data_IF_959949492677
#
_entry.id   IF_959949492677
#
_cell.length_a   1.000
_cell.length_b   1.000
_cell.length_c   1.000
_cell.angle_alpha   90.00
_cell.angle_beta   90.00
_cell.angle_gamma   90.00
#
_symmetry.space_group_name_H-M   'P 1'
#
loop_
_entity.id
_entity.type
_entity.pdbx_description
1 polymer ?
#
# COMPACT_ATOMS: atom_id res chain seq x y z
N UNK A 1 -35.75 -8.37 -14.44
CA UNK A 1 -34.76 -8.99 -13.31
C UNK A 1 -33.91 -7.56 -12.89
N UNK A 2 -33.74 -7.43 -11.65
CA UNK A 2 -33.29 -6.15 -10.80
C UNK A 2 -31.76 -6.94 -10.74
N UNK A 3 -31.10 -6.39 -11.18
CA UNK A 3 -29.52 -6.20 -11.66
C UNK A 3 -28.85 -5.45 -10.12
N UNK A 4 -28.61 -6.30 -9.00
CA UNK A 4 -28.29 -5.77 -7.92
C UNK A 4 -26.69 -5.37 -8.41
N UNK A 5 -26.72 -4.00 -8.42
CA UNK A 5 -25.54 -3.41 -8.98
C UNK A 5 -24.19 -3.21 -8.07
N UNK A 6 -25.23 -3.03 -6.52
CA UNK A 6 -23.94 -2.88 -5.13
C UNK A 6 -23.06 -4.18 -4.94
N UNK A 7 -22.27 -4.49 -5.51
CA UNK A 7 -20.69 -4.91 -5.24
C UNK A 7 -20.54 -5.57 -4.23
N UNK A 8 -20.32 -3.94 -3.32
CA UNK A 8 -19.79 -3.28 -2.36
C UNK A 8 -20.59 -2.28 -1.55
N UNK A 9 -20.76 -2.74 0.34
CA UNK A 9 -21.52 -1.95 0.42
C UNK A 9 -20.71 -0.45 0.90
N UNK A 10 -21.05 0.78 1.14
CA UNK A 10 -20.70 1.80 1.35
C UNK A 10 -19.50 1.74 2.57
N UNK A 11 -19.44 1.00 3.92
CA UNK A 11 -18.68 0.94 4.34
C UNK A 11 -17.03 0.04 3.95
N UNK A 12 -17.61 -1.33 3.41
CA UNK A 12 -16.57 -1.80 2.71
C UNK A 12 -15.28 -0.80 1.84
N UNK A 13 -16.46 -0.07 0.75
CA UNK A 13 -15.69 0.64 -0.03
C UNK A 13 -14.87 1.86 0.79
N UNK A 14 -15.18 2.47 2.25
CA UNK A 14 -14.68 3.20 2.53
C UNK A 14 -13.12 2.57 3.03
N UNK A 15 -13.36 1.49 3.50
CA UNK A 15 -12.20 0.68 4.33
C UNK A 15 -11.42 0.24 2.72
N UNK A 16 -11.86 -0.15 1.93
CA UNK A 16 -10.51 -0.61 0.84
C UNK A 16 -10.21 0.98 0.33
N UNK A 17 -10.88 1.97 0.44
CA UNK A 17 -10.22 3.23 -0.54
C UNK A 17 -8.91 3.64 0.70
N UNK A 18 -9.46 3.64 2.26
CA UNK A 18 -8.53 4.04 3.17
C UNK A 18 -6.89 3.39 2.93
N UNK A 19 -7.61 1.87 2.74
CA UNK A 19 -6.23 0.78 2.81
C UNK A 19 -5.64 0.85 1.37
N UNK A 20 -6.03 1.44 -0.01
CA UNK A 20 -5.28 1.75 -1.35
C UNK A 20 -4.60 3.16 -0.76
N UNK A 21 -5.15 4.23 -0.31
CA UNK A 21 -4.40 5.32 -0.52
C UNK A 21 -3.45 5.36 0.82
N UNK A 22 -3.43 4.26 2.17
CA UNK A 22 -2.22 3.95 2.81
C UNK A 22 -1.14 3.74 1.92
N UNK A 23 -1.76 2.51 1.59
CA UNK A 23 -0.60 1.19 0.13
C UNK A 23 0.23 2.30 -0.77
N UNK A 24 -0.36 3.37 -1.55
CA UNK A 24 0.07 4.40 -2.34
C UNK A 24 1.08 5.51 -1.18
N UNK A 25 0.56 5.58 -0.22
CA UNK A 25 1.13 7.07 0.61
C UNK A 25 2.45 5.84 0.90
N UNK A 26 2.71 4.97 1.05
CA UNK A 26 3.86 3.86 1.94
C UNK A 26 4.73 4.00 1.09
N UNK A 27 4.41 3.05 -0.44
CA UNK A 27 5.37 3.18 -1.80
C UNK A 27 5.62 4.51 -1.95
N UNK A 28 5.30 5.74 -2.07
CA UNK A 28 5.76 7.23 -2.63
C UNK A 28 6.89 7.17 -1.39
N UNK A 29 6.48 7.47 -0.08
CA UNK A 29 7.34 7.41 0.92
C UNK A 29 8.97 6.67 0.65
N UNK A 30 8.40 5.52 0.31
CA UNK A 30 9.83 4.59 0.11
C UNK A 30 10.64 4.64 -0.99
N UNK A 31 10.59 5.98 -2.33
CA UNK A 31 10.85 6.21 -3.00
C UNK A 31 11.40 7.59 -2.93
N UNK A 32 10.55 8.48 -1.84
CA UNK A 32 11.11 10.56 -1.97
C UNK A 32 11.51 10.41 -1.04
N UNK A 33 10.51 9.89 0.17
CA UNK A 33 11.11 10.02 1.64
C UNK A 33 12.17 9.70 2.36
N UNK A 34 13.15 10.68 2.74
CA UNK A 34 14.01 10.22 4.45
C UNK A 34 13.57 10.25 5.45
N UNK A 35 12.73 11.53 5.77
CA UNK A 35 12.32 12.02 7.07
C UNK A 35 10.59 12.47 7.02
N UNK A 36 10.37 12.65 8.61
CA UNK A 36 9.39 13.40 8.61
C UNK A 36 8.48 12.15 7.94
N UNK A 37 7.95 11.06 7.78
CA UNK A 37 6.67 10.41 6.89
C UNK A 37 5.71 10.41 7.40
N UNK A 38 5.26 10.58 8.55
CA UNK A 38 4.16 11.14 9.20
C UNK A 38 3.64 12.57 9.22
N UNK A 39 4.47 13.58 8.24
CA UNK A 39 4.00 15.02 8.16
C UNK A 39 3.54 15.98 9.24
N UNK A 40 4.42 15.82 10.37
CA UNK A 40 4.23 16.03 11.95
C UNK A 40 4.98 17.23 11.69
N UNK A 41 5.57 17.62 10.53
CA UNK A 41 5.77 19.35 9.99
C UNK A 41 5.22 19.00 8.82
N UNK A 42 5.56 20.70 8.32
CA UNK A 42 5.57 20.95 6.81
C UNK A 42 6.62 20.34 5.97
N UNK A 43 6.04 20.10 4.87
CA UNK A 43 7.48 18.95 4.13
C UNK A 43 8.27 19.78 4.01
N UNK A 44 9.76 19.44 3.97
CA UNK A 44 10.85 20.53 3.59
C UNK A 44 11.67 20.00 2.57
N UNK A 45 12.62 20.63 1.88
CA UNK A 45 13.86 19.94 1.49
C UNK A 45 14.23 18.80 2.06
N UNK A 46 14.92 19.00 2.97
CA UNK A 46 15.61 18.11 3.89
C UNK A 46 14.91 16.53 4.59
N UNK A 47 14.29 16.92 4.06
CA UNK A 47 12.70 15.88 4.21
C UNK A 47 12.72 14.76 2.78
N UNK A 48 13.52 15.46 1.98
CA UNK A 48 12.82 14.58 0.57
C UNK A 48 14.88 13.76 0.31
N UNK A 49 14.92 12.45 0.17
CA UNK A 49 16.16 11.64 -0.49
C UNK A 49 16.59 12.85 -1.81
N UNK A 50 18.07 12.67 -0.71
CA UNK A 50 19.27 13.62 -1.90
C UNK A 50 19.06 13.26 -3.35
N UNK A 51 18.91 11.35 -3.45
CA UNK A 51 18.91 10.52 -4.36
C UNK A 51 17.88 10.27 -4.71
N UNK A 52 16.71 10.06 -5.41
CA UNK A 52 15.71 9.59 -5.80
C UNK A 52 15.56 8.58 -7.05
N UNK A 53 16.04 7.72 -6.84
CA UNK A 53 15.79 6.38 -7.89
C UNK A 53 14.41 5.78 -7.96
N UNK A 54 13.29 5.37 -8.84
CA UNK A 54 12.63 4.92 -9.32
C UNK A 54 11.08 5.86 -9.32
N UNK A 55 10.13 5.52 -9.53
CA UNK A 55 9.01 6.52 -9.97
C UNK A 55 7.64 5.51 -9.11
N UNK A 56 6.47 5.97 -9.00
CA UNK A 56 5.15 5.49 -8.62
C UNK A 56 4.38 4.86 -9.52
N UNK A 57 4.11 5.37 -10.79
CA UNK A 57 3.93 5.21 -11.93
C UNK A 57 2.72 3.82 -12.07
N UNK A 58 3.40 2.99 -11.56
CA UNK A 58 2.21 1.14 -11.73
C UNK A 58 2.19 1.34 -10.08
N UNK A 59 2.12 1.55 -8.76
CA UNK A 59 1.67 2.05 -7.92
C UNK A 59 -0.01 2.27 -7.48
N UNK A 60 -0.38 2.66 -8.28
CA UNK A 60 -2.08 3.13 -7.84
C UNK A 60 -2.73 1.76 -8.51
N UNK A 61 -2.59 1.36 -9.42
CA UNK A 61 -2.99 0.14 -10.04
C UNK A 61 -2.43 -0.68 -9.45
N UNK A 62 -1.56 -1.27 -9.08
CA UNK A 62 -1.23 -2.35 -8.77
C UNK A 62 -1.90 -2.59 -7.46
N UNK A 63 -1.54 -1.64 -6.29
CA UNK A 63 -2.41 -1.44 -5.28
C UNK A 63 -4.37 -1.04 -5.14
N UNK A 64 -4.82 -1.39 -6.41
CA UNK A 64 -6.05 -1.43 -6.45
C UNK A 64 -5.97 -2.74 -6.84
N UNK A 65 -5.36 -3.22 -7.36
CA UNK A 65 -5.92 -4.53 -7.65
C UNK A 65 -5.39 -5.62 -6.23
N UNK A 66 -4.62 -5.42 -5.79
CA UNK A 66 -4.11 -5.98 -4.47
C UNK A 66 -5.19 -5.71 -3.60
N UNK A 67 -5.88 -4.89 -3.21
CA UNK A 67 -7.16 -4.24 -2.06
C UNK A 67 -8.51 -5.11 -2.92
N UNK A 68 -8.95 -5.19 -4.06
CA UNK A 68 -10.10 -5.81 -4.77
C UNK A 68 -9.45 -7.31 -4.27
N UNK A 69 -8.51 -8.28 -4.60
CA UNK A 69 -7.76 -9.50 -4.82
C UNK A 69 -8.13 -9.71 -3.27
N UNK A 70 -7.52 -8.99 -2.02
CA UNK A 70 -8.04 -8.92 -0.74
C UNK A 70 -9.48 -9.53 -0.37
N UNK A 71 -10.40 -8.55 -1.31
CA UNK A 71 -11.62 -8.53 -1.02
C UNK A 71 -12.05 -10.21 -1.35
N UNK A 72 -11.70 -10.64 -2.16
CA UNK A 72 -12.36 -11.58 -2.62
C UNK A 72 -11.28 -12.73 -2.41
N UNK A 73 -10.10 -12.91 -2.00
CA UNK A 73 -10.14 -14.17 -1.04
C UNK A 73 -10.18 -13.92 0.52
N UNK A 74 -10.68 -13.41 1.08
CA UNK A 74 -11.51 -12.83 2.34
C UNK A 74 -12.61 -13.14 1.82
N UNK A 75 -13.11 -13.23 1.18
CA UNK A 75 -15.20 -13.51 1.21
C UNK A 75 -15.15 -14.94 0.67
N UNK A 76 -14.19 -15.19 -0.10
CA UNK A 76 -14.12 -16.77 -0.66
C UNK A 76 -13.14 -17.97 0.30
N UNK A 77 -12.56 -17.06 1.23
CA UNK A 77 -11.47 -18.28 2.10
C UNK A 77 -10.55 -19.03 0.23
N UNK A 78 -9.83 -17.79 -0.02
CA UNK A 78 -9.20 -18.19 -1.38
C UNK A 78 -7.73 -18.13 -0.59
N UNK A 79 -6.77 -19.43 -1.10
CA UNK A 79 -5.51 -19.35 -1.03
C UNK A 79 -4.63 -18.82 -2.57
N UNK A 80 -4.30 -17.20 -2.71
CA UNK A 80 -3.49 -16.84 -3.98
C UNK A 80 -2.34 -16.52 -3.83
N UNK A 81 -1.50 -16.66 -4.69
CA UNK A 81 -0.05 -16.14 -5.08
C UNK A 81 -0.52 -14.21 -5.50
N UNK A 82 -0.19 -13.08 -5.19
CA UNK A 82 -0.33 -12.13 -6.13
C UNK A 82 1.24 -11.89 -6.75
N UNK A 83 1.01 -11.84 -7.88
CA UNK A 83 2.47 -12.08 -8.23
C UNK A 83 2.86 -10.71 -9.59
N UNK A 84 3.52 -9.78 -8.46
CA UNK A 84 3.76 -8.25 -9.27
C UNK A 84 5.16 -8.52 -10.49
N UNK A 85 4.99 -8.58 -12.15
CA UNK A 85 5.63 -8.66 -13.06
C UNK A 85 6.59 -7.38 -13.35
N UNK A 86 6.10 -6.19 -13.18
CA UNK A 86 7.04 -4.87 -12.79
C UNK A 86 8.03 -4.84 -11.79
N UNK A 87 9.50 -4.85 -11.97
CA UNK A 87 10.37 -4.77 -11.46
C UNK A 87 10.07 -3.40 -10.13
N UNK A 88 10.17 -2.28 -11.50
CA UNK A 88 9.59 -1.25 -10.39
C UNK A 88 8.55 -0.75 -9.90
N UNK A 89 7.91 -1.84 -9.75
CA UNK A 89 6.58 -1.96 -8.94
C UNK A 89 6.30 -3.33 -7.28
N UNK A 90 7.97 -2.58 -7.42
CA UNK A 90 8.33 -3.05 -5.75
C UNK A 90 7.83 -2.25 -4.79
N UNK A 91 7.92 -1.32 -4.92
CA UNK A 91 7.58 -0.55 -3.37
C UNK A 91 6.04 -0.54 -3.52
N UNK A 92 5.30 -1.09 -4.07
CA UNK A 92 4.30 -1.01 -3.99
C UNK A 92 4.12 -2.45 -3.12
N UNK A 93 4.77 -3.51 -3.54
CA UNK A 93 4.48 -4.91 -2.80
C UNK A 93 5.22 -5.18 -1.14
N UNK A 94 6.71 -3.93 -1.07
CA UNK A 94 6.84 -3.91 0.40
C UNK A 94 5.72 -3.02 1.09
N UNK A 95 5.05 -1.58 0.51
CA UNK A 95 3.93 -1.21 0.79
C UNK A 95 2.81 -1.99 1.60
N UNK A 96 2.44 -2.50 0.83
CA UNK A 96 1.32 -3.64 1.04
C UNK A 96 1.64 -4.76 2.43
N UNK A 97 3.01 -5.41 2.28
CA UNK A 97 3.24 -6.06 3.51
C UNK A 97 3.80 -5.87 4.34
N UNK A 98 4.19 -4.60 4.37
CA UNK A 98 4.68 -3.54 5.74
C UNK A 98 3.05 -2.86 6.47
N UNK A 99 2.14 -2.65 5.39
CA UNK A 99 1.08 -2.41 6.01
C UNK A 99 0.12 -3.54 6.49
N UNK A 100 -0.04 -4.85 5.83
CA UNK A 100 -0.75 -5.89 6.61
C UNK A 100 0.22 -6.45 8.19
N UNK A 101 1.36 -6.48 8.16
CA UNK A 101 2.12 -6.50 9.22
C UNK A 101 3.16 -7.40 9.41
N UNK A 102 3.39 -8.47 8.22
CA UNK A 102 3.91 -9.73 7.87
C UNK A 102 5.22 -8.96 7.26
N UNK A 103 5.92 -7.74 7.33
CA UNK A 103 7.16 -7.41 7.36
C UNK A 103 7.87 -7.62 8.59
N UNK A 104 7.07 -6.87 9.64
CA UNK A 104 7.52 -6.83 10.84
C UNK A 104 6.96 -8.24 11.65
N UNK A 105 6.89 -8.98 11.39
CA UNK A 105 6.81 -10.69 11.54
C UNK A 105 8.15 -11.15 11.75
N UNK A 106 8.71 -11.11 10.26
CA UNK A 106 9.39 -11.49 10.00
C UNK A 106 10.91 -10.43 10.01
N UNK A 107 10.77 -9.15 10.25
CA UNK A 107 11.73 -8.19 10.51
C UNK A 107 11.47 -7.32 11.99
N UNK A 108 10.99 -8.42 13.19
CA UNK A 108 10.64 -7.29 14.05
C UNK A 108 11.45 -6.16 14.79
N UNK A 109 12.89 -5.84 14.05
CA UNK A 109 13.10 -4.63 14.60
C UNK A 109 12.26 -3.71 13.77
N UNK A 110 12.06 -3.82 12.85
CA UNK A 110 11.35 -2.95 11.69
C UNK A 110 9.45 -2.88 12.27
N UNK A 111 9.61 -1.66 13.20
CA UNK A 111 7.91 -1.59 13.80
C UNK A 111 7.09 -1.12 12.76
N UNK A 112 5.65 -1.18 13.00
CA UNK A 112 4.88 -0.02 12.24
C UNK A 112 4.71 0.76 13.04
N UNK A 113 5.58 2.01 12.86
CA UNK A 113 5.34 3.01 13.57
C UNK A 113 6.29 4.59 12.85
N UNK A 114 6.60 5.31 13.40
CA UNK A 114 7.56 6.19 12.38
C UNK A 114 8.74 5.98 12.80
N UNK A 115 9.15 5.16 13.38
CA UNK A 115 10.48 4.74 13.27
C UNK A 115 11.19 3.70 11.99
N UNK A 116 9.84 2.42 12.11
CA UNK A 116 10.22 1.59 10.99
C UNK A 116 9.46 1.88 9.99
#
# INVERSE_FOLDING_TARGET
MKTNTNTLTPDLLQKMNAYWRAANYLAVGQIYLYDNPLLKEPLKLAHVKPLVVGHWGTTPGQNFIYVHLNRVIKKYDLDMFYIAGPGHGGPAIVGNVYLEGTWSEVYPNVTQDEAG
#
